data_IF_786827970736
#
_entry.id   IF_786827970736
#
_cell.length_a   1.000
_cell.length_b   1.000
_cell.length_c   1.000
_cell.angle_alpha   90.00
_cell.angle_beta   90.00
_cell.angle_gamma   90.00
#
_symmetry.space_group_name_H-M   'P 1'
#
loop_
_entity.id
_entity.type
_entity.pdbx_description
1 polymer ?
#
# COMPACT_ATOMS: atom_id res chain seq x y z
N UNK A 1 6.88 2.42 -26.19
CA UNK A 1 6.70 1.61 -25.49
C UNK A 1 6.06 1.74 -24.02
N UNK A 2 5.95 2.21 -23.53
CA UNK A 2 5.83 2.27 -21.85
C UNK A 2 6.05 1.50 -21.61
N UNK A 3 6.20 2.09 -20.52
CA UNK A 3 6.89 1.16 -19.51
C UNK A 3 5.48 -0.20 -19.02
N UNK A 4 5.61 -0.67 -19.08
CA UNK A 4 4.79 -1.82 -18.54
C UNK A 4 4.77 -2.08 -17.31
N UNK A 5 5.94 -1.34 -16.50
CA UNK A 5 5.49 -2.01 -15.15
C UNK A 5 4.32 -0.84 -14.75
N UNK A 6 3.54 0.12 -15.19
CA UNK A 6 2.83 1.19 -14.57
C UNK A 6 1.52 0.82 -14.76
N UNK A 7 0.87 0.69 -13.72
CA UNK A 7 -0.30 -0.17 -13.61
C UNK A 7 -1.13 1.19 -14.22
N UNK A 8 -2.67 0.51 -14.79
CA UNK A 8 -3.10 1.38 -15.44
C UNK A 8 -4.28 2.11 -13.92
N UNK A 9 -4.63 3.32 -14.08
CA UNK A 9 -5.67 3.77 -13.22
C UNK A 9 -6.81 2.88 -13.15
N UNK A 10 -6.68 2.01 -14.03
CA UNK A 10 -8.48 1.77 -13.86
C UNK A 10 -8.50 -0.20 -13.17
N UNK A 11 -7.28 0.11 -12.68
CA UNK A 11 -6.65 -1.53 -12.39
C UNK A 11 -7.17 -1.91 -10.93
N UNK A 12 -7.73 -3.06 -10.29
CA UNK A 12 -8.86 -2.72 -9.50
C UNK A 12 -7.47 -3.20 -8.22
N UNK A 13 -7.46 -3.14 -6.93
CA UNK A 13 -7.07 -4.25 -6.39
C UNK A 13 -7.15 -5.62 -5.89
N UNK A 14 -8.37 -5.64 -6.43
CA UNK A 14 -8.74 -7.37 -6.89
C UNK A 14 -7.54 -7.73 -7.49
N UNK A 15 -7.15 -7.67 -8.46
CA UNK A 15 -5.75 -7.76 -9.10
C UNK A 15 -4.45 -7.85 -8.76
N UNK A 16 -4.32 -7.30 -7.60
CA UNK A 16 -2.83 -7.60 -6.47
C UNK A 16 -3.08 -8.91 -5.92
N UNK A 17 -1.90 -9.34 -5.96
CA UNK A 17 -1.04 -10.30 -5.24
C UNK A 17 -0.79 -10.30 -3.84
N UNK A 18 -0.35 -9.26 -3.65
CA UNK A 18 0.41 -8.68 -2.31
C UNK A 18 -0.03 -7.54 -1.91
N UNK A 19 -0.22 -6.90 -0.39
CA UNK A 19 0.42 -5.49 -0.22
C UNK A 19 1.06 -5.45 0.98
N UNK A 20 1.57 -4.67 1.20
CA UNK A 20 2.27 -4.51 2.38
C UNK A 20 2.53 -2.68 2.37
N UNK A 21 3.00 -2.70 4.25
CA UNK A 21 3.03 -1.01 4.37
C UNK A 21 4.30 -1.39 4.82
N UNK A 22 5.07 0.30 4.96
CA UNK A 22 6.89 0.61 4.94
C UNK A 22 6.28 1.50 6.13
N UNK A 23 6.98 1.74 6.73
CA UNK A 23 7.30 2.87 7.66
C UNK A 23 8.68 3.36 7.88
N UNK A 24 8.37 4.44 7.27
CA UNK A 24 9.80 5.30 7.45
C UNK A 24 10.07 6.00 7.76
N UNK A 25 11.66 6.72 8.57
CA UNK A 25 11.56 8.01 8.94
C UNK A 25 12.35 8.99 8.32
N UNK A 26 11.77 10.24 8.13
CA UNK A 26 12.41 11.29 7.30
C UNK A 26 12.22 12.71 7.76
N UNK A 27 13.49 12.85 8.30
CA UNK A 27 13.42 14.52 8.40
C UNK A 27 12.72 14.73 10.06
N UNK A 28 12.46 13.47 10.85
CA UNK A 28 11.91 13.86 12.22
C UNK A 28 10.55 13.14 11.92
N UNK A 29 10.11 13.02 10.73
CA UNK A 29 8.58 12.71 10.60
C UNK A 29 8.66 11.19 10.55
N UNK A 30 7.50 10.08 10.70
CA UNK A 30 7.36 8.63 9.67
C UNK A 30 6.37 8.62 9.05
N UNK A 31 6.88 8.94 7.81
CA UNK A 31 5.93 8.21 6.65
C UNK A 31 5.49 7.06 6.42
N UNK A 32 4.24 6.60 5.99
CA UNK A 32 3.67 5.25 5.96
C UNK A 32 3.22 5.52 4.09
N UNK A 33 4.06 4.17 4.05
CA UNK A 33 4.30 3.95 2.41
C UNK A 33 3.41 2.59 2.24
N UNK A 34 2.64 2.39 1.11
CA UNK A 34 1.89 1.15 0.82
C UNK A 34 2.73 0.61 -0.64
N UNK A 35 2.42 -0.77 -0.58
CA UNK A 35 3.17 -1.48 -1.82
C UNK A 35 2.60 -2.42 -1.61
N UNK A 36 1.92 -2.29 -2.96
CA UNK A 36 0.88 -3.28 -3.61
C UNK A 36 1.40 -3.84 -4.58
N UNK A 37 1.97 -5.11 -4.91
CA UNK A 37 2.35 -6.11 -5.72
C UNK A 37 1.11 -6.56 -6.73
N UNK A 38 1.36 -6.34 -8.01
CA UNK A 38 0.95 -6.98 -9.12
C UNK A 38 1.74 -8.16 -10.16
N UNK A 39 0.94 -8.70 -10.80
CA UNK A 39 1.66 -9.85 -11.53
C UNK A 39 2.86 -9.11 -12.34
N UNK A 40 2.46 -7.67 -12.60
CA UNK A 40 3.09 -6.63 -13.84
C UNK A 40 3.80 -6.17 -13.71
N UNK A 41 3.69 -5.97 -11.94
CA UNK A 41 4.48 -4.82 -11.48
C UNK A 41 4.08 -4.67 -10.04
N UNK A 42 4.81 -3.73 -9.56
CA UNK A 42 5.17 -3.10 -7.73
C UNK A 42 4.01 -1.15 -7.93
N UNK A 43 3.63 -0.96 -7.64
CA UNK A 43 2.98 0.36 -7.08
C UNK A 43 2.96 0.79 -5.67
N UNK A 44 4.25 1.62 -5.33
CA UNK A 44 5.16 2.40 -4.20
C UNK A 44 4.15 3.67 -4.17
N UNK A 45 3.39 3.60 -3.07
CA UNK A 45 2.74 5.34 -2.88
C UNK A 45 2.77 5.44 -1.57
N UNK A 46 3.14 6.84 -1.36
CA UNK A 46 2.76 7.43 0.32
C UNK A 46 1.83 7.99 0.56
N UNK A 47 1.25 7.37 1.60
CA UNK A 47 -0.20 7.55 2.48
C UNK A 47 -0.69 8.54 2.77
N UNK A 48 0.69 8.50 4.06
CA UNK A 48 0.45 9.67 5.13
C UNK A 48 2.08 9.98 5.80
N UNK A 49 1.88 10.82 6.58
CA UNK A 49 3.02 10.93 7.60
C UNK A 49 2.39 11.06 8.94
N UNK A 50 2.80 11.25 10.24
CA UNK A 50 2.69 11.16 11.33
C UNK A 50 4.21 11.65 12.12
N UNK A 51 3.85 12.27 13.37
CA UNK A 51 4.96 13.29 14.12
C UNK A 51 5.29 11.71 14.82
N UNK A 52 4.56 10.92 14.77
CA UNK A 52 5.88 9.76 15.80
C UNK A 52 6.11 8.02 15.46
N UNK A 53 6.24 7.34 15.54
CA UNK A 53 6.48 6.15 15.11
C UNK A 53 5.60 5.50 15.57
N UNK A 54 4.84 5.38 17.00
CA UNK A 54 3.95 4.94 16.91
C UNK A 54 2.36 4.59 16.29
N UNK A 55 2.16 5.98 16.21
CA UNK A 55 1.26 6.44 15.07
C UNK A 55 1.11 6.16 13.70
N UNK A 56 2.29 5.85 12.87
CA UNK A 56 2.95 5.58 12.06
C UNK A 56 2.86 4.14 11.76
N UNK A 57 2.82 3.31 12.47
CA UNK A 57 2.86 1.94 12.79
C UNK A 57 1.18 1.58 12.86
N UNK A 58 0.91 2.36 13.83
CA UNK A 58 -0.56 2.28 13.79
C UNK A 58 -1.29 2.08 12.74
N UNK A 59 -1.23 3.33 12.17
CA UNK A 59 -1.65 3.85 10.56
C UNK A 59 -1.45 2.46 9.63
N UNK A 60 -0.69 2.22 9.79
CA UNK A 60 0.65 1.36 8.82
C UNK A 60 -0.27 -0.20 8.54
N UNK A 61 -0.55 -0.56 10.01
CA UNK A 61 -1.69 -1.68 10.37
C UNK A 61 -2.99 -1.79 10.01
N UNK A 62 -3.54 -0.72 9.87
CA UNK A 62 -4.65 -0.14 9.43
C UNK A 62 -4.98 -0.50 8.37
N UNK A 63 -4.23 0.30 7.62
CA UNK A 63 -3.96 0.42 6.03
C UNK A 63 -4.00 -0.80 5.60
N UNK A 64 -2.97 -1.39 5.93
CA UNK A 64 -2.45 -2.76 5.24
C UNK A 64 -3.87 -3.78 5.44
N UNK A 65 -4.14 -3.86 6.74
CA UNK A 65 -5.81 -4.43 7.10
C UNK A 65 -6.93 -3.96 5.88
N UNK A 66 -7.26 -2.73 5.77
CA UNK A 66 -7.97 -2.42 4.85
C UNK A 66 -7.40 -3.08 3.69
N UNK A 67 -6.31 -2.91 2.57
CA UNK A 67 -5.83 -3.32 1.65
C UNK A 67 -6.28 -4.43 1.45
N UNK A 68 -5.53 -5.26 2.85
CA UNK A 68 -5.79 -7.17 2.64
C UNK A 68 -6.93 -7.40 2.32
N UNK A 69 -7.75 -6.66 2.89
CA UNK A 69 -9.84 -6.86 2.69
C UNK A 69 -10.30 -6.59 1.36
N UNK A 70 -9.43 -5.91 -0.03
CA UNK A 70 -9.86 -5.83 -0.72
C UNK A 70 -9.40 -6.72 -1.77
N UNK A 71 -7.96 -7.13 -1.15
CA UNK A 71 -7.56 -7.92 -2.44
C UNK A 71 -8.58 -9.31 -1.91
N UNK A 72 -8.63 -9.71 -1.13
CA UNK A 72 -9.37 -11.12 -1.06
C UNK A 72 -10.53 -10.99 -1.33
N UNK A 73 -11.52 -9.55 -1.37
CA UNK A 73 -12.66 -8.99 -2.15
C UNK A 73 -13.65 -9.64 -0.50
N UNK A 74 -15.19 -8.71 -1.00
CA UNK A 74 -15.93 -8.87 -0.19
C UNK A 74 -16.53 -10.62 -0.08
N UNK A 75 -16.00 -11.16 -0.92
CA UNK A 75 -17.27 -12.56 -1.03
C UNK A 75 -16.73 -13.81 -0.74
N UNK A 76 -15.23 -12.88 -0.17
CA UNK A 76 -14.49 -14.24 0.55
C UNK A 76 -15.20 -13.59 2.29
N UNK A 77 -15.62 -12.66 2.49
CA UNK A 77 -16.41 -13.01 3.74
C UNK A 77 -17.35 -13.19 3.91
#
# INVERSE_FOLDING_TARGET
MRPRTRRRADSSAEDALAVDTVVTEERGRWAVDIVVVFADGIVHKRIDTHSTKARAELSARLIKRAAEREIRGPLNG
#
